data_IF_094295802812
#
_entry.id   IF_094295802812
#
_cell.length_a   1.000
_cell.length_b   1.000
_cell.length_c   1.000
_cell.angle_alpha   90.00
_cell.angle_beta   90.00
_cell.angle_gamma   90.00
#
_symmetry.space_group_name_H-M   'P 1'
#
loop_
_entity.id
_entity.type
_entity.pdbx_description
1 polymer ?
#
# COMPACT_ATOMS: atom_id res chain seq x y z
N UNK A 1 -10.21 -0.11 52.41
CA UNK A 1 -8.78 -0.32 51.51
C UNK A 1 -9.54 -0.89 50.00
N UNK A 2 -10.70 -1.72 50.12
CA UNK A 2 -11.05 -2.19 48.54
C UNK A 2 -11.92 -1.55 47.77
N UNK A 3 -12.52 -0.41 47.97
CA UNK A 3 -12.85 0.79 47.25
C UNK A 3 -11.76 1.25 46.21
N UNK A 4 -11.19 1.81 47.17
CA UNK A 4 -9.77 2.92 46.26
C UNK A 4 -8.97 1.96 45.28
N UNK A 5 -9.13 0.90 45.28
CA UNK A 5 -8.28 -0.15 44.54
C UNK A 5 -9.52 -0.24 43.70
N UNK A 6 -10.39 -0.14 43.66
CA UNK A 6 -11.40 -1.13 42.43
C UNK A 6 -11.77 0.16 41.88
N UNK A 7 -11.66 1.62 42.30
CA UNK A 7 -11.69 2.63 41.59
C UNK A 7 -9.99 3.03 40.57
N UNK A 8 -9.26 2.95 40.94
CA UNK A 8 -7.93 2.91 40.05
C UNK A 8 -7.69 1.66 39.10
N UNK A 9 -8.46 0.60 39.45
CA UNK A 9 -8.42 -0.64 38.07
C UNK A 9 -9.00 -0.16 37.08
N UNK A 10 -10.46 0.47 37.52
CA UNK A 10 -11.48 1.13 36.19
C UNK A 10 -10.90 2.29 35.66
N UNK A 11 -10.07 3.21 36.06
CA UNK A 11 -9.65 4.29 35.64
C UNK A 11 -8.42 3.97 34.33
N UNK A 12 -7.69 2.77 35.20
CA UNK A 12 -6.23 2.26 34.00
C UNK A 12 -7.27 1.41 33.10
N UNK A 13 -8.35 0.99 33.12
CA UNK A 13 -8.98 0.58 32.22
C UNK A 13 -9.26 1.31 31.14
N UNK A 14 -9.85 2.19 31.49
CA UNK A 14 -10.52 3.38 30.96
C UNK A 14 -9.26 4.03 30.10
N UNK A 15 -8.14 4.25 30.58
CA UNK A 15 -7.22 5.13 30.09
C UNK A 15 -6.69 3.97 28.94
N UNK A 16 -6.56 2.81 28.99
CA UNK A 16 -6.23 1.84 27.81
C UNK A 16 -7.07 1.58 26.61
N UNK A 17 -8.09 1.73 27.18
CA UNK A 17 -9.45 1.84 26.03
C UNK A 17 -9.29 3.03 25.17
N UNK A 18 -9.48 4.20 25.43
CA UNK A 18 -9.15 5.07 25.12
C UNK A 18 -7.36 5.22 23.54
N UNK A 19 -6.54 4.73 24.61
CA UNK A 19 -5.19 4.98 24.09
C UNK A 19 -5.29 3.65 22.56
N UNK A 20 -6.39 2.98 22.93
CA UNK A 20 -6.19 1.71 22.40
C UNK A 20 -6.81 2.26 20.37
N UNK A 21 -7.74 3.42 20.56
CA UNK A 21 -8.38 3.74 19.43
C UNK A 21 -7.69 4.54 18.79
N UNK A 22 -6.57 5.43 18.76
CA UNK A 22 -6.30 6.02 18.07
C UNK A 22 -5.13 5.84 17.42
N UNK A 23 -4.57 4.18 17.74
CA UNK A 23 -3.58 3.71 16.52
C UNK A 23 -4.42 3.30 14.97
N UNK A 24 -5.43 3.09 14.82
CA UNK A 24 -6.13 2.43 13.59
C UNK A 24 -6.37 3.26 12.13
N UNK A 25 -6.05 4.59 12.32
CA UNK A 25 -5.80 5.54 11.02
C UNK A 25 -4.82 5.46 10.16
N UNK A 26 -5.28 4.70 9.16
CA UNK A 26 -4.70 4.42 7.96
C UNK A 26 -4.10 5.80 7.44
N UNK A 27 -2.63 5.59 7.51
CA UNK A 27 -1.85 6.58 6.95
C UNK A 27 -2.11 7.16 5.72
N UNK A 28 -2.63 8.28 5.24
CA UNK A 28 -3.57 9.14 4.53
C UNK A 28 -1.58 8.80 3.76
N UNK A 29 -1.17 8.31 2.64
CA UNK A 29 -0.21 8.79 1.76
C UNK A 29 -0.48 9.31 0.35
N UNK A 30 -0.05 10.76 0.18
CA UNK A 30 -0.22 11.52 -0.66
C UNK A 30 0.24 10.74 -2.22
N UNK A 31 -0.26 10.26 -3.47
CA UNK A 31 0.51 9.84 -4.34
C UNK A 31 0.26 11.27 -5.49
N UNK A 32 1.50 11.97 -5.74
CA UNK A 32 1.80 12.92 -6.88
C UNK A 32 2.18 12.49 -7.93
N UNK A 33 1.15 12.53 -8.43
CA UNK A 33 1.26 12.15 -10.41
C UNK A 33 2.20 13.42 -11.37
N UNK A 34 3.45 12.86 -11.61
CA UNK A 34 4.13 14.13 -12.65
C UNK A 34 3.12 14.72 -13.77
N UNK A 35 3.80 15.37 -14.42
CA UNK A 35 3.17 16.17 -15.63
C UNK A 35 3.05 14.84 -16.94
N UNK A 36 1.44 14.41 -17.55
CA UNK A 36 1.61 13.70 -18.10
C UNK A 36 1.33 11.94 -17.55
N UNK A 37 1.60 11.75 -16.32
CA UNK A 37 1.47 10.54 -15.76
C UNK A 37 0.42 10.14 -15.61
N UNK A 38 -0.18 9.23 -16.67
CA UNK A 38 -1.26 8.40 -16.48
C UNK A 38 -1.24 6.87 -15.60
N UNK A 39 -2.01 6.63 -15.06
CA UNK A 39 -1.80 4.83 -14.03
C UNK A 39 -2.95 4.51 -14.29
N UNK A 40 -3.23 3.89 -15.50
CA UNK A 40 -4.92 3.09 -15.61
C UNK A 40 -4.34 2.18 -16.76
N UNK A 41 -5.62 1.09 -17.11
CA UNK A 41 -5.61 0.46 -18.47
C UNK A 41 -5.82 -0.77 -17.42
N UNK A 42 -5.87 -1.82 -18.78
CA UNK A 42 -6.39 -3.28 -17.76
C UNK A 42 -5.04 -4.01 -16.67
N UNK A 43 -4.05 -3.55 -17.47
CA UNK A 43 -3.10 -3.76 -16.22
C UNK A 43 -2.49 -3.45 -15.26
N UNK A 44 -3.30 -1.92 -14.83
CA UNK A 44 -3.36 -1.54 -13.52
C UNK A 44 -4.76 -1.20 -12.50
N UNK A 45 -5.72 -1.15 -13.13
CA UNK A 45 -7.16 -0.92 -12.98
C UNK A 45 -7.14 -2.08 -11.63
N UNK A 46 -8.15 -1.89 -10.69
CA UNK A 46 -8.07 -2.71 -9.70
C UNK A 46 -7.77 -3.58 -9.21
N UNK A 47 -6.25 -3.15 -9.08
CA UNK A 47 -5.40 -3.40 -8.09
C UNK A 47 -4.87 -2.81 -7.28
N UNK A 48 -4.67 -2.95 -5.88
CA UNK A 48 -3.99 -2.17 -4.88
C UNK A 48 -2.48 -2.54 -4.79
N UNK A 49 -1.78 -1.13 -4.61
CA UNK A 49 -0.27 -1.33 -4.14
C UNK A 49 -0.03 -1.04 -2.98
N UNK A 50 1.21 -1.62 -2.81
CA UNK A 50 1.71 -1.19 -1.08
C UNK A 50 3.27 -2.30 -1.08
N UNK A 51 3.59 -1.47 0.32
CA UNK A 51 4.75 -2.74 0.87
C UNK A 51 5.47 -3.69 0.13
N UNK A 52 4.12 -4.83 0.12
CA UNK A 52 3.82 -6.16 -0.51
C UNK A 52 3.84 -6.57 -1.66
N UNK A 53 2.93 -5.64 -2.50
CA UNK A 53 2.54 -5.40 -3.66
C UNK A 53 2.79 -4.19 -4.46
N UNK A 54 3.96 -4.35 -4.97
CA UNK A 54 4.56 -3.03 -5.41
C UNK A 54 4.86 -3.03 -7.31
N UNK A 55 4.87 -2.02 -8.38
CA UNK A 55 5.12 -2.29 -9.76
C UNK A 55 6.23 -1.89 -9.74
N UNK A 56 7.14 -2.19 -11.04
CA UNK A 56 7.75 -1.75 -11.54
C UNK A 56 7.53 -1.61 -13.18
N UNK A 57 7.81 -0.14 -13.98
CA UNK A 57 6.64 -0.35 -15.64
C UNK A 57 8.76 0.09 -15.88
N UNK A 58 8.29 -0.65 -17.11
CA UNK A 58 9.47 0.03 -18.43
C UNK A 58 8.75 0.19 -19.52
N UNK A 59 8.91 1.49 -19.85
CA UNK A 59 8.52 1.81 -20.85
C UNK A 59 9.62 2.17 -22.24
N UNK A 60 8.70 1.70 -23.60
CA UNK A 60 9.86 1.45 -24.64
C UNK A 60 9.20 2.43 -25.76
N UNK A 61 10.46 2.58 -26.62
CA UNK A 61 10.02 3.20 -27.86
C UNK A 61 9.76 2.49 -28.65
N UNK A 62 10.00 1.28 -29.12
CA UNK A 62 9.98 0.06 -29.72
C UNK A 62 8.61 -0.80 -28.59
N UNK A 63 8.51 -2.13 -29.36
CA UNK A 63 8.11 -3.18 -29.16
C UNK A 63 8.72 -3.73 -28.05
N UNK A 64 8.51 -4.01 -26.65
CA UNK A 64 9.66 -4.76 -25.73
C UNK A 64 9.39 -6.30 -26.48
N UNK A 65 10.32 -7.15 -26.37
CA UNK A 65 10.41 -8.39 -26.39
C UNK A 65 9.52 -9.39 -25.65
N UNK A 66 9.25 -9.16 -24.42
CA UNK A 66 8.02 -9.55 -23.67
C UNK A 66 7.13 -8.60 -23.21
N UNK A 67 6.56 -8.54 -24.12
CA UNK A 67 5.31 -7.59 -23.87
C UNK A 67 4.29 -8.33 -22.78
N UNK A 68 3.52 -6.53 -21.97
CA UNK A 68 2.38 -6.97 -20.90
C UNK A 68 3.05 -6.84 -19.78
N UNK A 69 2.42 -7.77 -18.66
CA UNK A 69 2.66 -7.54 -17.46
C UNK A 69 3.09 -8.66 -16.51
N UNK A 70 3.65 -9.05 -16.14
CA UNK A 70 3.27 -10.58 -14.38
C UNK A 70 4.04 -10.19 -13.40
N UNK A 71 3.50 -10.60 -12.52
CA UNK A 71 3.84 -11.03 -11.09
C UNK A 71 4.82 -12.29 -11.01
N UNK A 72 5.84 -11.30 -9.88
CA UNK A 72 6.84 -12.38 -9.64
C UNK A 72 7.01 -11.71 -7.93
N UNK A 73 7.10 -12.75 -7.76
CA UNK A 73 7.50 -12.85 -5.73
C UNK A 73 9.00 -12.20 -6.01
N UNK A 74 8.97 -11.65 -4.99
CA UNK A 74 10.29 -10.14 -4.43
C UNK A 74 11.45 -10.83 -3.68
N UNK A 75 11.29 -12.05 -2.85
CA UNK A 75 11.96 -12.49 -2.16
C UNK A 75 11.93 -12.07 -0.72
N UNK A 76 11.11 -11.31 -0.42
CA UNK A 76 10.65 -10.60 1.44
C UNK A 76 9.45 -10.82 1.38
N UNK A 77 9.37 -11.93 1.01
CA UNK A 77 7.77 -11.88 1.47
C UNK A 77 6.23 -11.10 0.64
N UNK A 78 6.79 -10.72 -0.50
CA UNK A 78 5.78 -9.75 -1.62
C UNK A 78 5.98 -10.22 -2.84
N UNK A 79 5.74 -9.27 -3.91
CA UNK A 79 5.70 -9.65 -5.39
C UNK A 79 5.95 -8.40 -6.01
N UNK A 80 6.07 -8.10 -6.81
CA UNK A 80 6.31 -6.81 -7.83
C UNK A 80 5.76 -7.39 -9.22
N UNK A 81 5.09 -6.43 -9.30
CA UNK A 81 4.39 -6.43 -11.18
C UNK A 81 5.40 -6.12 -12.09
N UNK A 82 5.61 -6.41 -12.64
CA UNK A 82 6.98 -6.04 -13.68
C UNK A 82 6.25 -6.57 -15.19
N UNK A 83 6.41 -4.34 -15.57
CA UNK A 83 5.93 -4.71 -16.83
C UNK A 83 6.89 -4.36 -17.87
N UNK A 84 6.74 -4.42 -19.05
CA UNK A 84 7.42 -3.88 -20.46
C UNK A 84 6.21 -3.43 -21.36
N UNK A 85 6.18 -2.16 -21.49
CA UNK A 85 4.68 -1.43 -22.18
C UNK A 85 5.75 -0.93 -23.16
N UNK A 86 5.21 -0.45 -24.38
CA UNK A 86 5.61 0.16 -25.35
C UNK A 86 4.56 1.90 -25.08
N UNK A 87 5.91 2.77 -25.15
CA UNK A 87 5.55 4.36 -24.75
C UNK A 87 4.15 4.41 -25.96
N UNK A 88 3.35 5.15 -25.88
CA UNK A 88 2.25 5.89 -26.73
C UNK A 88 2.73 7.35 -26.47
N UNK A 89 3.76 7.81 -27.66
CA UNK A 89 3.58 9.10 -28.02
C UNK A 89 1.77 9.82 -28.47
#
# INVERSE_FOLDING_TARGET
>A
MTSLRRLFIATLLAAAATLSASATAPASAEVRFGKNVRIGGHDFSNQTFNRKRRAVIHLYNRTPRNPGCVWRADGRGGKVKICHLRSRH
#
